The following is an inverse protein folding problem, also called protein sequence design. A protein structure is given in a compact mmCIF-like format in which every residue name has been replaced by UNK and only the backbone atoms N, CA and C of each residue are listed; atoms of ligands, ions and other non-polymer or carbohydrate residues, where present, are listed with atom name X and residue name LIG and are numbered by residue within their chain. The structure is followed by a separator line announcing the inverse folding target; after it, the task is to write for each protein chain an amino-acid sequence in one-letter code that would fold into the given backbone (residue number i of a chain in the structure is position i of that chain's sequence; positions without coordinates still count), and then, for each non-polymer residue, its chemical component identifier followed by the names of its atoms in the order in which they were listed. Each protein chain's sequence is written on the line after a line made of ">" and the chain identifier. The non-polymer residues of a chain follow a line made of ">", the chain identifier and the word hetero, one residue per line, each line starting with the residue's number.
data_IF_730834687825
#
_entry.id   IF_730834687825
#
_cell.length_a   1.000
_cell.length_b   1.000
_cell.length_c   1.000
_cell.angle_alpha   90.00
_cell.angle_beta   90.00
_cell.angle_gamma   90.00
#
_symmetry.space_group_name_H-M   'P 1'
#
loop_
_entity.id
_entity.type
_entity.pdbx_description
1 polymer ?
#
# COMPACT_ATOMS: atom_id res chain seq x y z
N UNK A 1 -3.52 -24.52 -1.79
CA UNK A 1 -4.02 -23.31 -1.74
C UNK A 1 -5.76 -23.01 -1.51
N UNK A 2 -5.24 -21.48 -0.81
CA UNK A 2 -6.22 -21.29 -0.07
C UNK A 2 -7.52 -20.59 -1.09
N UNK A 3 -8.76 -21.25 -1.08
CA UNK A 3 -9.55 -20.62 -2.10
C UNK A 3 -10.18 -19.32 -1.48
N UNK A 4 -9.86 -18.13 -2.21
CA UNK A 4 -10.36 -16.54 -1.97
C UNK A 4 -11.28 -16.42 -2.97
N UNK A 5 -12.34 -16.32 -2.95
CA UNK A 5 -13.60 -16.10 -3.31
C UNK A 5 -13.30 -14.68 -3.51
N UNK A 6 -13.47 -14.02 -4.88
CA UNK A 6 -13.72 -12.13 -5.12
C UNK A 6 -15.12 -11.89 -5.17
N UNK A 7 -16.21 -13.00 -4.82
CA UNK A 7 -17.32 -12.40 -5.65
C UNK A 7 -17.82 -12.22 -5.21
N UNK A 8 -18.63 -10.57 -5.08
CA UNK A 8 -19.36 -9.41 -4.50
C UNK A 8 -18.45 -9.14 -3.30
N UNK A 9 -17.39 -9.06 -3.23
CA UNK A 9 -16.29 -8.36 -2.17
C UNK A 9 -15.68 -6.89 -2.63
N UNK A 10 -15.95 -6.34 -1.55
CA UNK A 10 -15.57 -5.12 -1.12
C UNK A 10 -13.87 -4.87 -0.66
N UNK A 11 -12.96 -4.82 -1.67
CA UNK A 11 -11.90 -4.39 -1.54
C UNK A 11 -10.92 -3.39 -1.46
N UNK A 12 -10.22 -3.37 -0.22
CA UNK A 12 -9.56 -2.35 -0.03
C UNK A 12 -7.91 -2.14 0.09
N UNK A 13 -7.91 -1.49 -0.95
CA UNK A 13 -6.01 -1.55 -1.58
C UNK A 13 -4.64 -0.68 -0.91
N UNK A 14 -3.87 -1.15 -0.35
CA UNK A 14 -3.23 -0.35 -0.23
C UNK A 14 -2.85 0.25 -1.84
N UNK A 15 -1.28 1.31 -1.15
CA UNK A 15 -0.89 2.03 -2.62
C UNK A 15 0.56 1.33 -2.84
N UNK A 16 1.41 1.68 -2.10
CA UNK A 16 3.25 1.30 -2.08
C UNK A 16 3.31 0.13 -1.33
N UNK A 17 3.85 -1.12 -2.62
CA UNK A 17 4.24 -2.28 -2.09
C UNK A 17 2.94 -3.50 -2.79
N UNK A 18 1.80 -2.82 -2.87
CA UNK A 18 0.37 -3.54 -3.54
C UNK A 18 0.50 -3.14 -4.47
N UNK A 19 -0.65 -2.19 -4.94
CA UNK A 19 -0.79 -1.41 -6.43
C UNK A 19 0.34 -1.51 -7.16
N UNK A 20 0.42 -0.86 -6.67
CA UNK A 20 2.53 0.32 -7.75
C UNK A 20 3.96 -0.88 -6.98
N UNK A 21 4.63 -0.85 -7.56
CA UNK A 21 6.28 -1.35 -7.29
C UNK A 21 6.73 0.15 -7.03
N UNK A 22 6.51 0.84 -5.63
CA UNK A 22 6.77 1.71 -5.83
C UNK A 22 8.51 2.16 -4.83
N UNK A 23 8.82 0.53 -3.96
CA UNK A 23 9.67 1.41 -3.14
C UNK A 23 11.15 1.32 -4.05
N UNK A 24 11.63 0.42 -4.57
CA UNK A 24 12.64 0.90 -5.76
C UNK A 24 12.73 2.26 -6.13
N UNK A 25 12.18 3.09 -6.44
CA UNK A 25 11.81 5.18 -6.72
C UNK A 25 12.37 5.36 -5.46
N UNK A 26 11.48 5.21 -4.84
CA UNK A 26 11.83 5.82 -3.09
C UNK A 26 13.34 5.27 -2.82
N UNK A 27 13.66 4.19 -2.47
CA UNK A 27 15.15 4.06 -2.10
C UNK A 27 16.00 4.76 -2.65
N UNK A 28 15.45 5.01 -4.42
CA UNK A 28 16.46 5.81 -5.27
C UNK A 28 16.54 7.30 -4.61
N UNK A 29 15.57 7.87 -4.30
CA UNK A 29 15.02 9.29 -4.14
C UNK A 29 16.19 9.38 -2.58
N UNK A 30 15.69 8.36 -1.59
CA UNK A 30 16.65 8.86 -0.65
C UNK A 30 17.65 8.03 -0.13
N UNK A 31 18.29 7.60 -0.99
CA UNK A 31 20.07 7.08 -1.77
C UNK A 31 20.22 8.40 -2.11
N UNK A 32 19.82 9.07 -3.22
CA UNK A 32 20.10 10.78 -3.56
C UNK A 32 21.02 11.51 -2.86
N UNK A 33 19.46 11.98 -1.83
CA UNK A 33 19.67 12.53 -0.59
C UNK A 33 21.15 12.20 0.37
N UNK A 34 21.04 10.59 1.15
CA UNK A 34 22.14 10.26 1.67
C UNK A 34 23.65 10.43 0.77
N UNK A 35 23.42 9.92 -0.09
CA UNK A 35 24.96 10.65 -1.49
C UNK A 35 25.40 11.99 -0.64
N UNK A 36 24.47 12.54 -1.52
CA UNK A 36 24.88 14.17 -1.43
C UNK A 36 25.72 14.47 0.08
N UNK A 37 25.51 13.80 1.25
CA UNK A 37 25.62 13.91 2.56
C UNK A 37 27.34 13.01 2.79
N UNK A 38 27.47 12.06 1.69
CA UNK A 38 28.66 11.77 2.00
C UNK A 38 28.34 10.25 2.98
N UNK A 39 26.73 9.76 3.26
CA UNK A 39 26.26 8.40 4.11
C UNK A 39 25.80 7.69 2.85
N UNK A 40 26.52 5.94 3.19
CA UNK A 40 26.20 4.80 2.63
C UNK A 40 25.57 4.27 3.83
N UNK A 41 24.31 3.83 2.63
CA UNK A 41 23.40 2.71 3.64
C UNK A 41 23.19 2.12 2.44
N UNK A 42 23.23 0.17 2.42
CA UNK A 42 22.57 -0.45 1.45
C UNK A 42 21.45 -0.23 1.19
N UNK A 43 20.80 -0.47 0.00
CA UNK A 43 19.24 -0.55 -0.25
C UNK A 43 19.04 -1.78 0.33
N UNK A 44 18.95 -2.58 0.07
CA UNK A 44 18.32 -3.94 0.85
C UNK A 44 17.81 -3.46 3.00
N UNK A 45 19.00 -2.36 2.95
CA UNK A 45 18.84 -1.76 4.40
C UNK A 45 17.39 -1.18 4.53
N UNK A 46 17.90 -0.18 3.48
CA UNK A 46 16.75 1.05 3.13
C UNK A 46 15.10 0.28 3.18
N UNK A 47 15.45 -0.60 2.36
CA UNK A 47 14.19 -1.39 2.13
C UNK A 47 13.22 -1.61 3.26
N UNK A 48 14.17 -2.61 3.96
CA UNK A 48 13.89 -3.38 5.23
C UNK A 48 13.45 -2.40 6.12
N UNK A 49 14.23 -0.81 6.29
CA UNK A 49 13.70 -0.11 7.12
C UNK A 49 12.33 0.32 7.07
N UNK A 50 11.68 1.05 5.50
CA UNK A 50 10.90 1.62 4.69
C UNK A 50 9.57 0.14 5.51
N UNK A 51 9.73 -0.67 5.34
CA UNK A 51 8.31 -2.25 5.71
C UNK A 51 7.77 -1.38 6.53
N UNK A 52 8.62 -1.12 7.67
CA UNK A 52 7.91 -0.59 8.89
C UNK A 52 6.88 0.46 8.30
N UNK A 53 7.39 1.82 8.55
CA UNK A 53 6.61 2.51 7.22
C UNK A 53 7.44 3.93 7.14
N UNK A 54 7.42 4.53 5.80
CA UNK A 54 8.22 5.32 5.13
C UNK A 54 8.67 6.39 6.49
N UNK A 55 7.55 7.14 7.24
CA UNK A 55 8.12 7.70 8.61
C UNK A 55 9.12 7.05 9.49
N UNK A 56 8.91 5.93 10.43
CA UNK A 56 9.91 5.37 10.90
C UNK A 56 11.25 5.43 10.36
N UNK A 57 11.06 5.11 9.06
CA UNK A 57 12.69 4.57 8.48
C UNK A 57 13.56 6.18 8.01
N UNK A 58 12.87 7.06 7.63
CA UNK A 58 13.27 8.46 7.68
C UNK A 58 13.85 8.63 9.07
N UNK A 59 13.29 8.97 9.73
CA UNK A 59 13.14 8.82 11.44
C UNK A 59 14.46 7.98 12.23
N UNK A 60 14.46 7.13 11.83
CA UNK A 60 15.74 6.47 12.25
C UNK A 60 17.16 6.58 11.65
N UNK A 61 17.23 7.22 10.12
CA UNK A 61 17.84 7.66 9.35
C UNK A 61 18.21 8.67 10.05
N UNK A 62 17.49 9.73 10.27
CA UNK A 62 17.94 11.10 11.06
C UNK A 62 18.76 10.80 12.79
N UNK A 63 18.07 10.25 13.26
CA UNK A 63 18.57 9.93 14.90
C UNK A 63 19.94 9.13 14.17
N UNK A 64 20.18 8.54 13.44
CA UNK A 64 21.93 7.91 13.25
C UNK A 64 22.64 9.13 12.47
N UNK A 65 22.28 9.52 12.06
CA UNK A 65 23.16 11.05 11.21
C UNK A 65 22.72 12.46 11.72
N UNK A 66 22.67 12.33 12.86
CA UNK A 66 22.18 13.87 13.75
C UNK A 66 22.46 15.12 12.93
N UNK A 67 22.44 16.07 12.34
CA UNK A 67 22.94 17.44 12.11
C UNK A 67 23.63 17.14 10.64
N UNK A 68 23.30 15.65 10.05
CA UNK A 68 23.82 15.62 8.76
C UNK A 68 22.74 16.12 8.01
N UNK A 69 21.15 15.27 7.49
CA UNK A 69 20.27 15.00 6.89
C UNK A 69 19.11 15.77 7.74
N UNK A 70 18.04 16.44 6.82
CA UNK A 70 17.04 16.74 7.81
C UNK A 70 15.53 16.08 6.99
N UNK A 71 14.71 15.99 7.52
CA UNK A 71 13.32 15.07 6.90
C UNK A 71 12.90 15.65 5.83
N UNK A 72 12.41 17.46 5.91
CA UNK A 72 12.83 17.72 4.93
C UNK A 72 13.13 17.75 4.02
N UNK A 73 14.39 17.21 3.66
CA UNK A 73 15.58 17.10 2.48
C UNK A 73 14.91 15.34 2.01
N UNK A 74 14.49 14.53 3.13
CA UNK A 74 14.22 13.36 2.05
C UNK A 74 12.51 13.70 1.69
N UNK A 75 11.75 14.36 2.66
CA UNK A 75 10.08 14.82 2.18
C UNK A 75 10.47 15.34 0.40
N UNK A 76 10.97 16.29 0.84
CA UNK A 76 11.36 16.71 -1.10
C UNK A 76 11.89 15.87 -2.16
N UNK A 77 12.89 14.70 -1.81
CA UNK A 77 13.24 14.19 -3.11
C UNK A 77 12.19 12.61 -2.92
N UNK A 78 11.10 12.84 -1.74
CA UNK A 78 10.23 11.87 -2.31
C UNK A 78 9.52 12.42 -2.93
N UNK A 79 9.01 13.56 -2.89
CA UNK A 79 7.98 14.37 -3.45
C UNK A 79 7.83 15.15 -4.77
N UNK A 80 9.77 14.60 -5.25
CA UNK A 80 9.91 15.06 -6.72
C UNK A 80 9.53 13.87 -7.65
N UNK A 81 9.99 12.23 -6.77
CA UNK A 81 9.55 11.16 -8.08
C UNK A 81 7.92 11.86 -8.62
N UNK A 82 7.94 11.67 -9.80
CA UNK A 82 6.46 11.61 -10.79
C UNK A 82 5.72 10.82 -10.56
N UNK A 83 5.08 10.64 -9.78
CA UNK A 83 3.93 9.64 -9.39
C UNK A 83 3.00 8.99 -10.87
N UNK A 84 3.73 9.13 -12.04
CA UNK A 84 3.48 8.33 -12.90
C UNK A 84 4.64 7.44 -13.67
N UNK A 85 5.76 7.57 -13.14
CA UNK A 85 6.74 6.89 -13.36
C UNK A 85 6.77 5.23 -12.45
N UNK A 86 5.67 5.17 -11.70
CA UNK A 86 5.31 3.88 -10.53
C UNK A 86 4.91 2.83 -11.24
N UNK A 87 5.57 2.13 -11.93
CA UNK A 87 4.74 0.55 -12.91
C UNK A 87 3.84 0.17 -11.59
N UNK A 88 2.58 -0.34 -12.44
CA UNK A 88 2.15 -1.34 -11.27
C UNK A 88 2.20 -2.85 -11.20
N UNK A 89 1.79 -3.15 -10.14
CA UNK A 89 2.28 -4.96 -10.11
C UNK A 89 1.14 -5.43 -11.14
N UNK A 90 2.29 -6.84 -11.69
CA UNK A 90 1.69 -7.68 -12.66
C UNK A 90 0.52 -7.98 -12.09
N UNK A 91 -0.31 -7.99 -13.47
CA UNK A 91 -2.17 -8.67 -12.77
C UNK A 91 -2.84 -7.30 -12.02
N UNK A 92 -2.39 -6.79 -11.73
CA UNK A 92 -2.93 -6.12 -10.48
C UNK A 92 -4.47 -5.74 -11.27
N UNK A 93 -4.50 -4.84 -12.48
CA UNK A 93 -5.69 -4.10 -13.71
C UNK A 93 -6.38 -5.64 -13.75
N UNK A 94 -6.00 -6.92 -14.24
CA UNK A 94 -6.85 -7.40 -14.07
C UNK A 94 -7.57 -8.08 -13.26
N UNK A 95 -7.18 -8.33 -12.09
CA UNK A 95 -8.32 -8.39 -10.65
C UNK A 95 -8.72 -7.25 -10.34
N UNK A 96 -8.44 -5.86 -10.35
CA UNK A 96 -9.75 -4.87 -10.24
C UNK A 96 -10.61 -5.11 -11.07
N UNK A 97 -10.35 -5.56 -12.45
CA UNK A 97 -11.41 -5.78 -13.34
C UNK A 97 -12.26 -6.92 -13.08
N UNK A 98 -12.20 -7.79 -12.46
CA UNK A 98 -12.38 -8.88 -12.48
C UNK A 98 -13.89 -8.95 -11.00
N UNK A 99 -13.06 -7.72 -10.02
CA UNK A 99 -14.06 -7.77 -8.74
C UNK A 99 -15.09 -6.95 -9.64
N UNK A 100 -14.55 -5.94 -10.31
CA UNK A 100 -15.98 -4.97 -10.74
C UNK A 100 -17.03 -6.30 -11.13
N UNK A 101 -16.42 -6.81 -12.48
CA UNK A 101 -17.20 -7.62 -13.37
C UNK A 101 -18.03 -8.98 -12.05
N UNK A 102 -17.33 -9.12 -11.05
CA UNK A 102 -18.36 -9.77 -10.21
C UNK A 102 -19.29 -9.10 -9.24
N UNK A 103 -19.13 -8.16 -9.56
CA UNK A 103 -20.59 -7.32 -8.53
C UNK A 103 -19.87 -6.78 -7.24
N UNK A 104 -18.59 -6.97 -7.34
CA UNK A 104 -17.83 -6.21 -6.31
C UNK A 104 -17.08 -4.69 -6.42
N UNK A 105 -16.51 -4.13 -5.28
CA UNK A 105 -15.91 -2.98 -5.46
C UNK A 105 -14.35 -2.63 -5.19
N UNK A 106 -13.87 -1.69 -5.69
CA UNK A 106 -12.56 -1.35 -4.99
C UNK A 106 -12.37 0.15 -4.82
N UNK A 107 -11.51 0.13 -3.26
CA UNK A 107 -11.38 1.14 -2.51
C UNK A 107 -9.56 1.27 -2.34
N UNK A 108 -9.53 2.90 -2.30
CA UNK A 108 -7.98 2.99 -2.00
C UNK A 108 -7.79 3.24 -0.79
N UNK A 109 -6.79 2.82 0.20
CA UNK A 109 -6.53 3.17 1.67
C UNK A 109 -5.09 3.60 1.35
N UNK A 110 -4.90 3.88 1.85
CA UNK A 110 -3.21 4.45 1.45
C UNK A 110 -2.85 5.56 2.24
N UNK A 111 -1.79 5.89 2.88
CA UNK A 111 -1.11 6.94 3.40
C UNK A 111 -0.36 7.86 2.63
N UNK A 112 -0.66 7.81 1.05
CA UNK A 112 -0.22 8.75 0.62
C UNK A 112 -1.04 9.81 0.24
N UNK A 113 -1.00 10.97 0.03
CA UNK A 113 -1.96 12.13 -0.54
C UNK A 113 -2.08 12.00 -1.99
N UNK A 114 -2.51 13.22 -2.75
CA UNK A 114 -3.28 13.36 -3.82
C UNK A 114 -2.15 12.95 -4.62
N UNK A 115 -0.74 12.65 -4.79
CA UNK A 115 -0.32 11.66 -5.71
C UNK A 115 -0.57 10.49 -6.13
N UNK A 116 -1.00 9.83 -4.92
CA UNK A 116 -1.83 8.62 -5.51
C UNK A 116 -2.55 8.35 -6.48
N UNK A 117 -3.40 9.04 -6.33
CA UNK A 117 -5.04 9.79 -7.40
C UNK A 117 -4.56 9.87 -8.94
N UNK A 118 -3.14 10.47 -8.88
CA UNK A 118 -2.83 11.16 -9.95
C UNK A 118 -1.78 9.76 -10.50
N UNK A 119 -1.10 8.82 -9.86
CA UNK A 119 -0.46 7.72 -10.46
C UNK A 119 -2.08 6.64 -10.86
N UNK A 120 -3.33 6.67 -10.24
CA UNK A 120 -3.97 6.02 -10.65
C UNK A 120 -4.91 5.85 -11.46
N UNK A 121 -4.77 7.48 -12.12
CA UNK A 121 -5.59 8.34 -13.13
C UNK A 121 -4.80 8.25 -14.76
N UNK A 122 -3.47 8.37 -14.43
CA UNK A 122 -2.07 8.00 -15.17
C UNK A 122 -2.13 6.67 -15.86
N UNK A 123 -2.33 5.31 -15.15
CA UNK A 123 -2.29 4.15 -15.79
C UNK A 123 -3.97 4.29 -16.09
N UNK A 124 -4.93 4.73 -15.59
CA UNK A 124 -6.04 4.59 -16.60
C UNK A 124 -7.44 3.62 -15.81
N UNK A 125 -6.49 3.55 -14.75
CA UNK A 125 -7.47 2.32 -13.40
C UNK A 125 -8.26 3.28 -12.66
N UNK A 126 -8.45 4.35 -12.15
CA UNK A 126 -9.25 5.18 -11.84
C UNK A 126 -10.83 5.16 -11.16
N UNK A 127 -11.03 4.85 -13.03
CA UNK A 127 -12.80 4.32 -12.67
C UNK A 127 -12.77 3.08 -12.45
N UNK A 128 -12.15 1.74 -11.69
CA UNK A 128 -11.70 0.93 -10.97
C UNK A 128 -12.40 0.48 -9.86
N UNK A 129 -12.21 2.13 -9.01
CA UNK A 129 -12.19 2.45 -7.87
C UNK A 129 -13.70 3.31 -7.39
N UNK A 130 -14.25 2.96 -6.09
CA UNK A 130 -15.79 3.77 -6.38
C UNK A 130 -15.43 4.68 -4.99
N UNK A 131 -14.32 4.72 -4.03
CA UNK A 131 -13.57 5.77 -3.14
C UNK A 131 -12.36 5.80 -2.49
N UNK A 132 -11.71 6.69 -1.91
CA UNK A 132 -10.13 6.65 -2.07
C UNK A 132 -9.78 7.36 -0.81
N UNK A 133 -9.40 6.96 0.43
CA UNK A 133 -8.60 7.11 1.63
C UNK A 133 -7.63 7.25 1.33
N UNK A 134 -6.98 8.50 1.56
CA UNK A 134 -5.49 9.50 1.42
C UNK A 134 -5.36 9.49 2.54
N UNK A 135 -4.31 10.47 3.22
CA UNK A 135 -3.43 11.25 3.99
C UNK A 135 -4.55 12.09 4.20
N UNK A 136 -5.11 12.68 3.44
CA UNK A 136 -6.05 13.80 3.30
C UNK A 136 -7.25 13.69 3.73
N UNK A 137 -7.62 12.80 3.54
CA UNK A 137 -9.17 12.66 4.04
C UNK A 137 -9.49 12.66 5.26
N UNK A 138 -8.94 13.21 6.51
CA UNK A 138 -8.56 13.55 7.93
C UNK A 138 -9.05 12.13 9.07
N UNK A 139 -8.68 11.06 8.53
CA UNK A 139 -9.24 9.72 9.12
C UNK A 139 -7.37 9.66 9.89
N UNK A 140 -7.72 9.17 10.84
CA UNK A 140 -6.33 8.30 11.42
C UNK A 140 -6.05 6.92 10.28
N UNK A 141 -4.32 6.97 10.91
CA UNK A 141 -3.50 6.24 9.95
C UNK A 141 -4.00 4.72 10.53
N UNK A 142 -3.57 4.05 9.10
CA UNK A 142 -3.33 2.42 9.76
C UNK A 142 -2.75 2.25 10.93
N UNK A 143 -2.91 1.45 11.50
CA UNK A 143 -3.48 0.56 11.81
C UNK A 143 -4.97 0.95 12.27
N UNK A 144 -5.41 1.92 12.56
CA UNK A 144 -6.73 2.63 12.85
C UNK A 144 -7.89 2.26 12.07
N UNK A 145 -9.17 1.31 12.54
CA UNK A 145 -10.12 0.94 11.70
C UNK A 145 -10.93 2.22 11.27
N UNK A 146 -10.78 3.54 11.81
CA UNK A 146 -12.22 4.31 11.64
C UNK A 146 -12.22 4.77 10.05
N UNK A 147 -11.08 4.28 9.47
CA UNK A 147 -11.47 4.78 7.74
C UNK A 147 -12.30 3.85 7.14
N UNK A 148 -11.67 2.46 6.83
CA UNK A 148 -12.47 1.63 6.85
C UNK A 148 -13.76 1.05 7.07
N UNK A 149 -14.44 1.31 8.16
CA UNK A 149 -15.81 1.57 9.37
C UNK A 149 -16.41 2.06 8.57
N UNK A 150 -15.30 3.64 8.27
CA UNK A 150 -16.48 4.79 7.70
C UNK A 150 -17.05 4.24 6.77
N UNK A 151 -16.18 3.85 5.46
CA UNK A 151 -15.81 3.47 3.89
C UNK A 151 -17.31 2.45 4.25
N UNK A 152 -17.32 0.86 4.74
CA UNK A 152 -18.06 -0.05 4.88
C UNK A 152 -19.42 0.57 5.39
N UNK A 153 -19.76 1.56 6.18
CA UNK A 153 -20.96 1.88 6.22
C UNK A 153 -21.69 3.06 5.18
N UNK A 154 -20.97 4.04 4.91
CA UNK A 154 -21.14 4.84 3.75
C UNK A 154 -21.94 3.91 2.12
N UNK A 155 -21.43 2.33 2.20
CA UNK A 155 -21.33 1.73 0.94
C UNK A 155 -22.14 0.40 1.32
N UNK A 156 -22.54 0.54 2.20
CA UNK A 156 -23.50 -0.81 3.00
C UNK A 156 -22.53 -2.09 3.14
N UNK A 157 -21.62 -2.00 3.23
CA UNK A 157 -20.31 -3.36 3.04
C UNK A 157 -21.02 -4.00 4.15
N UNK A 158 -20.91 -5.25 4.12
CA UNK A 158 -20.53 -6.48 5.47
C UNK A 158 -19.05 -6.78 5.62
N UNK A 159 -18.68 -7.04 6.90
CA UNK A 159 -17.58 -7.46 7.39
C UNK A 159 -17.19 -9.10 6.91
N UNK A 160 -18.28 -9.59 6.83
CA UNK A 160 -17.77 -11.11 5.47
C UNK A 160 -17.20 -10.61 3.78
N UNK A 161 -17.90 -9.46 3.56
CA UNK A 161 -17.72 -9.14 2.35
C UNK A 161 -16.34 -8.19 1.97
N UNK A 162 -15.83 -7.95 3.19
CA UNK A 162 -14.96 -6.26 3.00
C UNK A 162 -13.18 -7.35 2.94
N UNK A 163 -12.58 -6.89 2.54
CA UNK A 163 -11.07 -7.70 2.12
C UNK A 163 -10.10 -6.29 1.91
N UNK A 164 -9.55 -6.26 3.13
CA UNK A 164 -7.97 -5.79 2.78
C UNK A 164 -6.94 -6.25 2.26
N UNK A 165 -6.32 -5.79 1.30
CA UNK A 165 -4.85 -6.31 0.73
C UNK A 165 -3.77 -5.20 0.97
N UNK A 166 -2.56 -5.60 1.61
CA UNK A 166 -1.60 -5.25 1.84
C UNK A 166 -0.28 -5.76 1.94
N UNK A 167 1.03 -5.31 1.71
CA UNK A 167 2.36 -5.84 1.87
C UNK A 167 3.50 -5.25 3.17
N UNK A 168 2.48 -5.23 4.04
CA UNK A 168 2.47 -4.54 5.45
C UNK A 168 2.14 -5.13 6.46
N UNK A 169 2.68 -5.22 7.84
CA UNK A 169 1.79 -5.41 8.80
C UNK A 169 0.73 -4.67 9.21
N UNK A 170 0.62 -3.39 9.02
CA UNK A 170 -0.02 -2.41 9.43
C UNK A 170 -1.42 -2.76 8.42
N UNK A 171 -1.60 -3.70 7.37
CA UNK A 171 -2.69 -3.79 6.76
C UNK A 171 -3.71 -4.84 7.20
N UNK A 172 -2.79 -6.08 8.06
CA UNK A 172 -3.01 -7.15 8.59
C UNK A 172 -3.76 -6.54 9.44
N UNK A 173 -3.09 -5.49 10.65
CA UNK A 173 -3.79 -4.70 11.93
C UNK A 173 -5.00 -4.21 11.31
N UNK A 174 -5.08 -3.53 10.42
CA UNK A 174 -6.51 -2.50 10.21
C UNK A 174 -7.38 -3.48 9.62
N UNK A 175 -7.15 -4.63 9.16
CA UNK A 175 -7.98 -5.92 8.58
C UNK A 175 -8.93 -6.56 10.10
N UNK A 176 -7.73 -6.88 11.00
CA UNK A 176 -8.20 -7.55 12.36
C UNK A 176 -8.72 -6.41 13.32
N UNK A 177 -8.66 -5.16 13.25
CA UNK A 177 -9.23 -4.05 14.18
C UNK A 177 -10.37 -3.95 13.64
N UNK A 178 -10.39 -3.70 12.62
CA UNK A 178 -12.20 -3.53 11.39
C UNK A 178 -12.50 -4.92 11.64
N UNK A 179 -12.50 -5.64 11.91
CA UNK A 179 -13.17 -7.13 11.96
C UNK A 179 -13.07 -7.78 10.37
N UNK A 180 -12.15 -7.62 9.80
CA UNK A 180 -12.56 -7.92 8.08
C UNK A 180 -11.31 -8.69 7.64
N UNK A 181 -11.94 -9.52 6.46
CA UNK A 181 -10.60 -10.45 5.65
C UNK A 181 -9.12 -9.73 5.69
N UNK A 182 -7.85 -10.29 5.51
CA UNK A 182 -6.73 -9.99 5.31
C UNK A 182 -5.98 -10.91 4.26
N UNK A 183 -5.84 -9.97 3.52
CA UNK A 183 -4.57 -11.05 2.12
C UNK A 183 -3.36 -9.76 2.33
N UNK A 184 -2.26 -10.82 2.53
CA UNK A 184 -0.95 -10.32 2.93
C UNK A 184 -0.59 -10.27 1.06
N UNK A 185 -0.28 -9.61 0.64
CA UNK A 185 0.87 -9.56 -0.44
C UNK A 185 1.90 -9.41 -0.62
N UNK A 186 2.80 -10.88 -0.32
CA UNK A 186 4.25 -11.05 0.03
C UNK A 186 4.87 -10.63 -1.14
N UNK A 187 5.30 -9.43 -1.76
CA UNK A 187 5.99 -8.90 -2.48
C UNK A 187 7.42 -8.73 -1.94
N UNK A 188 7.85 -8.95 -0.93
CA UNK A 188 9.48 -9.05 -0.87
C UNK A 188 8.88 -10.14 0.67
N UNK A 189 9.52 -11.99 0.48
CA UNK A 189 9.02 -12.54 1.25
C UNK A 189 10.09 -12.81 2.47
N UNK A 190 10.98 -12.13 2.36
CA UNK A 190 12.30 -12.01 3.80
C UNK A 190 11.56 -11.03 4.56
N UNK A 191 10.19 -10.74 4.77
CA UNK A 191 9.78 -9.65 5.29
C UNK A 191 8.28 -9.90 5.91
N UNK A 192 8.43 -11.12 6.98
CA UNK A 192 7.23 -11.59 7.35
C UNK A 192 5.83 -11.10 8.22
N UNK A 193 4.55 -11.03 7.22
CA UNK A 193 3.59 -10.32 8.00
C UNK A 193 2.59 -11.34 8.84
N UNK A 194 2.55 -11.22 10.12
CA UNK A 194 1.90 -12.08 10.79
C UNK A 194 0.49 -12.34 11.19
N UNK A 195 -0.39 -13.07 11.39
CA UNK A 195 -1.18 -13.10 11.28
C UNK A 195 -2.83 -12.45 10.08
N UNK A 196 -2.08 -12.37 8.64
CA UNK A 196 -2.79 -12.63 7.69
C UNK A 196 -3.76 -13.60 7.61
N UNK A 197 -5.25 -13.54 7.40
CA UNK A 197 -5.82 -14.74 6.94
C UNK A 197 -5.30 -15.30 5.60
N UNK A 198 -4.69 -14.96 4.62
CA UNK A 198 -4.44 -15.32 3.36
C UNK A 198 -2.95 -14.39 3.10
N UNK A 199 -2.25 -15.29 2.38
CA UNK A 199 -0.95 -15.10 1.79
C UNK A 199 -1.31 -15.30 0.20
N UNK A 200 -0.62 -14.15 -0.59
CA UNK A 200 -0.67 -14.42 -2.26
C UNK A 200 0.98 -14.23 -2.35
N UNK A 201 1.38 -14.53 -3.43
CA UNK A 201 3.24 -13.91 -4.01
C UNK A 201 2.89 -12.82 -5.37
N UNK A 202 1.41 -13.76 -5.79
CA UNK A 202 1.37 -13.32 -7.52
C UNK A 202 0.25 -13.18 -7.95
N UNK A 203 -0.99 -11.41 -8.08
CA UNK A 203 -2.15 -11.21 -8.65
C UNK A 203 -2.81 -12.17 -8.98
N UNK A 204 -1.95 -13.29 -9.39
CA UNK A 204 -3.11 -14.41 -10.95
C UNK A 204 -3.17 -15.32 -9.75
N UNK A 205 -2.98 -15.45 -8.38
CA UNK A 205 -3.52 -16.27 -7.97
C UNK A 205 -5.18 -16.08 -6.88
N UNK A 206 -5.28 -14.90 -7.28
CA UNK A 206 -6.93 -14.25 -7.37
C UNK A 206 -7.59 -14.38 -8.62
N UNK A 207 -6.73 -14.63 -9.21
CA UNK A 207 -7.74 -14.41 -11.15
C UNK A 207 -8.11 -16.06 -11.19
N UNK A 208 -7.74 -17.23 -10.42
CA UNK A 208 -7.39 -18.67 -10.76
C UNK A 208 -9.32 -19.15 -10.32
N UNK A 209 -9.68 -19.04 -9.49
CA UNK A 209 -10.51 -18.61 -8.40
C UNK A 209 -11.86 -18.55 -8.91
N UNK A 210 -12.73 -19.58 -9.07
CA UNK A 210 -14.29 -19.32 -9.41
C UNK A 210 -15.20 -18.95 -8.04
#
# INVERSE_FOLDING_TARGET
>A
MQNISLLKKEVFWDFDGTLFDSYPLSVQAIQEVLHSHHIDIADEQLYARMMTTMSSALKEIIKEYPDTCSLDEFNQALSDIDPNSYPLYPHVREVLERIVQQGGHNYLLTHRGHSALEAIKDKGIDHLFISYVTSESGFPRKPDPTSVLTVMKQHHASAEQVIIIGDRQIETDAAKNAGVTSIWYASNPDVPVLGSDYTIHDYSELLILK
#
